data_IF_452132164464
#
_entry.id   IF_452132164464
#
_cell.length_a   1.000
_cell.length_b   1.000
_cell.length_c   1.000
_cell.angle_alpha   90.00
_cell.angle_beta   90.00
_cell.angle_gamma   90.00
#
_symmetry.space_group_name_H-M   'P 1'
#
loop_
_entity.id
_entity.type
_entity.pdbx_description
1 polymer ?
#
# COMPACT_ATOMS: atom_id res chain seq x y z
N UNK A 1 -3.16 13.01 -9.36
CA UNK A 1 -2.11 12.25 -9.29
C UNK A 1 -2.43 11.03 -8.38
N UNK A 2 -2.01 9.51 -8.60
CA UNK A 2 -1.97 8.94 -7.51
C UNK A 2 -0.46 8.99 -6.65
N UNK A 3 -0.94 8.93 -5.32
CA UNK A 3 0.38 9.39 -4.56
C UNK A 3 1.35 8.47 -4.28
N UNK A 4 1.08 7.36 -4.51
CA UNK A 4 1.85 6.14 -4.61
C UNK A 4 1.85 5.00 -6.33
N UNK A 5 2.79 4.64 -6.34
CA UNK A 5 3.13 3.54 -8.05
C UNK A 5 2.73 2.25 -6.99
N UNK A 6 2.02 1.30 -7.86
CA UNK A 6 1.87 -0.04 -7.67
C UNK A 6 3.03 -0.48 -6.87
N UNK A 7 3.25 -1.67 -5.99
CA UNK A 7 4.77 -1.96 -5.29
C UNK A 7 5.05 -0.67 -4.33
N UNK A 8 4.75 0.50 -3.94
CA UNK A 8 5.47 0.93 -3.13
C UNK A 8 4.81 0.59 -1.69
N UNK A 9 5.94 0.82 -0.90
CA UNK A 9 5.70 0.23 0.05
C UNK A 9 6.01 1.48 1.25
N UNK A 10 4.32 1.97 2.04
CA UNK A 10 4.00 2.82 2.48
C UNK A 10 3.67 2.49 3.98
N UNK A 11 4.21 3.58 4.86
CA UNK A 11 3.95 3.87 6.07
C UNK A 11 2.68 4.96 6.34
N UNK A 12 1.72 4.22 7.07
CA UNK A 12 1.23 4.75 7.56
C UNK A 12 1.10 5.28 8.86
N UNK A 13 1.43 6.76 9.29
CA UNK A 13 1.55 7.48 10.71
C UNK A 13 0.19 8.16 11.34
N UNK A 14 -0.65 7.73 10.35
CA UNK A 14 -2.65 8.16 11.68
C UNK A 14 -2.17 6.65 12.35
N UNK A 15 -1.78 5.50 12.07
CA UNK A 15 -1.86 4.41 12.46
C UNK A 15 -0.32 4.72 13.44
N UNK A 16 -1.02 4.49 15.03
CA UNK A 16 -0.21 4.55 16.39
C UNK A 16 0.65 3.46 15.97
N UNK A 17 2.49 3.37 16.22
CA UNK A 17 3.30 2.77 16.17
C UNK A 17 3.04 1.24 16.76
N UNK A 18 2.41 1.03 17.50
CA UNK A 18 2.11 -0.47 18.17
C UNK A 18 1.07 -1.20 16.99
N UNK A 19 0.83 -0.86 15.55
CA UNK A 19 -0.25 -1.13 15.07
C UNK A 19 0.72 -2.04 13.92
N UNK A 20 0.40 -3.21 13.81
CA UNK A 20 1.38 -4.18 13.43
C UNK A 20 0.85 -4.15 11.56
N UNK A 21 -0.49 -3.41 11.18
CA UNK A 21 -0.60 -2.72 9.84
C UNK A 21 -0.41 -1.75 9.72
N UNK A 22 0.31 -1.12 10.33
CA UNK A 22 1.01 0.48 9.68
C UNK A 22 1.75 0.71 8.45
N UNK A 23 2.18 -0.57 8.05
CA UNK A 23 3.03 -1.12 6.79
C UNK A 23 2.13 -1.19 5.88
N UNK A 24 1.83 -1.04 4.61
CA UNK A 24 1.32 -1.76 3.26
C UNK A 24 2.00 -1.51 2.20
N UNK A 25 1.74 -2.33 1.30
CA UNK A 25 2.25 -2.58 0.04
C UNK A 25 0.78 -1.83 -1.01
N UNK A 26 0.51 -1.13 -1.90
CA UNK A 26 -0.03 -0.24 -2.82
C UNK A 26 0.06 -1.09 -3.64
N UNK A 27 -1.53 -1.78 -4.08
CA UNK A 27 -1.82 -2.58 -5.16
C UNK A 27 -2.75 -1.49 -6.51
N UNK A 28 -2.92 -0.18 -6.10
CA UNK A 28 -3.68 0.32 -7.29
C UNK A 28 -5.36 0.71 -6.67
N UNK A 29 -6.02 0.69 -7.13
CA UNK A 29 -7.06 1.44 -7.14
C UNK A 29 -8.04 0.85 -7.65
N UNK A 30 -9.75 0.49 -7.15
CA UNK A 30 -10.59 -0.22 -7.36
C UNK A 30 -11.58 0.43 -6.96
N UNK A 31 -12.53 0.97 -7.88
CA UNK A 31 -13.66 2.09 -7.65
C UNK A 31 -13.20 2.87 -6.37
N UNK A 32 -13.54 2.95 -5.42
CA UNK A 32 -13.54 4.20 -4.12
C UNK A 32 -12.66 3.65 -3.48
N UNK A 33 -11.46 2.64 -3.35
CA UNK A 33 -10.69 1.45 -2.72
C UNK A 33 -9.62 1.87 -2.96
N UNK A 34 -8.30 1.88 -2.32
CA UNK A 34 -7.30 1.55 -2.66
C UNK A 34 -6.84 -0.23 -2.18
N UNK A 35 -6.71 -0.87 -3.00
CA UNK A 35 -6.13 -2.41 -2.64
C UNK A 35 -4.51 -2.28 -1.98
N UNK A 36 -4.16 -3.37 -1.28
CA UNK A 36 -3.57 -2.94 -0.45
C UNK A 36 -2.80 -4.35 -0.04
N UNK A 37 -1.75 -4.95 -0.09
CA UNK A 37 -1.10 -6.36 0.73
C UNK A 37 -0.52 -5.59 2.22
N UNK A 38 -0.96 -5.75 3.22
CA UNK A 38 -0.62 -5.58 4.84
C UNK A 38 -0.15 -6.79 5.77
N UNK A 39 0.19 -6.80 6.78
CA UNK A 39 1.07 -8.07 7.70
C UNK A 39 0.70 -7.39 9.37
N UNK A 40 0.35 -8.19 10.08
CA UNK A 40 0.22 -8.39 11.44
C UNK A 40 2.00 -8.90 11.88
N UNK A 41 2.67 -9.78 10.91
CA UNK A 41 3.76 -10.29 11.19
C UNK A 41 4.17 -11.15 11.45
N UNK A 42 2.73 -12.09 11.29
CA UNK A 42 2.32 -13.45 11.45
C UNK A 42 1.75 -14.31 10.13
N UNK A 43 0.30 -13.45 9.42
CA UNK A 43 0.21 -13.70 8.34
C UNK A 43 0.16 -12.30 7.35
N UNK A 44 -0.03 -12.72 6.19
CA UNK A 44 0.22 -11.78 5.33
C UNK A 44 -1.36 -11.67 4.82
N UNK A 45 -1.98 -10.76 4.63
CA UNK A 45 -3.38 -10.39 4.06
C UNK A 45 -3.72 -9.20 2.80
N UNK A 46 -4.64 -9.31 2.50
CA UNK A 46 -5.21 -8.12 1.51
C UNK A 46 -5.90 -7.22 2.30
N UNK A 47 -5.56 -6.21 2.04
CA UNK A 47 -6.25 -4.75 3.23
C UNK A 47 -7.03 -3.63 1.92
N UNK A 48 -7.60 -2.89 2.26
CA UNK A 48 -8.69 -1.81 1.64
C UNK A 48 -9.00 -0.66 2.32
N UNK A 49 -8.19 0.11 2.05
CA UNK A 49 -8.40 1.73 2.44
C UNK A 49 -9.54 2.68 1.05
N UNK A 50 -10.38 3.34 2.08
CA UNK A 50 -10.86 4.28 1.34
C UNK A 50 -10.16 5.65 0.74
N UNK A 51 -10.36 5.93 -0.94
CA UNK A 51 -9.28 6.91 -1.64
C UNK A 51 -9.60 7.89 -0.87
N UNK A 52 -10.48 8.62 -0.64
CA UNK A 52 -10.78 9.67 0.75
C UNK A 52 -9.57 10.00 2.05
N UNK A 53 -9.70 9.15 2.38
CA UNK A 53 -8.80 8.80 3.47
C UNK A 53 -7.11 9.47 3.31
N UNK A 54 -6.90 8.17 2.11
CA UNK A 54 -5.73 9.11 1.54
C UNK A 54 -5.31 10.37 1.19
N UNK A 55 -6.45 10.99 0.78
CA UNK A 55 -6.23 12.25 0.18
C UNK A 55 -6.73 13.37 1.71
N UNK A 56 -7.37 12.80 2.45
CA UNK A 56 -7.59 13.60 3.99
C UNK A 56 -6.47 13.68 4.59
N UNK A 57 -5.79 12.55 4.86
CA UNK A 57 -4.65 12.70 5.79
C UNK A 57 -3.37 12.20 5.15
N UNK A 58 -2.88 13.18 3.60
CA UNK A 58 -1.65 12.56 2.52
C UNK A 58 -0.85 12.78 3.20
N UNK A 59 -0.67 13.93 4.50
CA UNK A 59 0.52 13.97 5.03
C UNK A 59 1.02 13.13 6.20
N UNK A 60 0.04 12.14 6.38
CA UNK A 60 0.16 10.71 7.08
C UNK A 60 1.11 9.77 6.38
N UNK A 61 0.72 9.56 4.98
CA UNK A 61 1.63 8.71 4.16
C UNK A 61 2.70 8.70 3.77
N UNK A 62 3.50 8.10 4.49
CA UNK A 62 5.01 8.07 3.67
C UNK A 62 5.33 6.94 2.65
N UNK A 63 6.16 7.52 1.83
CA UNK A 63 6.90 5.70 0.89
C UNK A 63 7.75 5.76 1.57
N UNK A 64 8.11 4.84 2.43
CA UNK A 64 9.55 3.95 2.71
C UNK A 64 9.95 3.10 2.10
N UNK A 65 9.92 2.81 0.49
CA UNK A 65 10.41 1.84 0.23
C UNK A 65 9.79 1.31 -1.40
N UNK A 66 10.17 0.29 -2.05
CA UNK A 66 9.72 -0.23 -3.12
C UNK A 66 9.63 -1.58 -3.57
N UNK A 67 9.00 -2.32 -3.54
CA UNK A 67 9.18 -3.52 -4.37
C UNK A 67 8.69 -3.84 -5.69
N UNK A 68 10.60 -4.20 -6.35
CA UNK A 68 10.70 -4.49 -7.70
C UNK A 68 10.26 -6.16 -7.83
N UNK A 69 10.08 -6.87 -6.76
CA UNK A 69 9.40 -8.21 -7.58
C UNK A 69 8.32 -8.52 -8.39
N UNK A 70 7.23 -7.01 -7.99
CA UNK A 70 5.92 -7.02 -8.66
C UNK A 70 6.25 -6.42 -10.11
N UNK A 71 7.24 -5.76 -10.25
CA UNK A 71 7.69 -5.20 -11.80
C UNK A 71 8.29 -6.05 -12.49
N UNK A 72 8.86 -7.11 -11.74
CA UNK A 72 9.43 -8.57 -12.45
C UNK A 72 7.99 -9.39 -12.54
N UNK A 73 6.96 -9.59 -11.84
CA UNK A 73 6.13 -10.73 -12.28
C UNK A 73 5.51 -10.17 -13.59
N UNK A 74 5.13 -8.36 -13.41
CA UNK A 74 4.28 -7.97 -14.62
C UNK A 74 4.83 -8.01 -15.98
N UNK A 75 6.39 -7.64 -15.56
CA UNK A 75 7.23 -8.55 -16.80
C UNK A 75 7.31 -9.65 -17.43
N UNK A 76 7.07 -10.78 -16.90
CA UNK A 76 6.96 -12.06 -16.81
C UNK A 76 5.73 -12.58 -17.64
N UNK A 77 4.47 -12.01 -17.09
CA UNK A 77 3.26 -12.05 -17.26
C UNK A 77 2.78 -11.84 -18.33
N UNK A 78 3.55 -10.78 -19.01
CA UNK A 78 2.91 -9.43 -20.22
C UNK A 78 4.40 -9.85 -21.23
N UNK A 79 5.20 -11.23 -21.14
CA UNK A 79 5.56 -11.98 -22.35
C UNK A 79 4.71 -13.04 -22.90
#
# INVERSE_FOLDING_TARGET
MAKFHIGDIVRNHYMGDDNPYRNFIYLGVEGKFIKTIQTDGKKIEQGKYYKSIIREFENKFEVIGHSEAMDAMVKELLK
#
